data_IF_280260005502
#
_entry.id   IF_280260005502
#
_cell.length_a   1.000
_cell.length_b   1.000
_cell.length_c   1.000
_cell.angle_alpha   90.00
_cell.angle_beta   90.00
_cell.angle_gamma   90.00
#
_symmetry.space_group_name_H-M   'P 1'
#
loop_
_entity.id
_entity.type
_entity.pdbx_description
1 polymer ?
#
# COMPACT_ATOMS: atom_id res chain seq x y z
N UNK A 1 4.59 -14.02 -47.65
CA UNK A 1 5.28 -13.70 -46.18
C UNK A 1 4.69 -12.63 -46.44
N UNK A 2 3.77 -12.47 -45.47
CA UNK A 2 3.42 -10.62 -44.64
C UNK A 2 3.18 -11.47 -43.02
N UNK A 3 4.37 -10.83 -42.44
CA UNK A 3 3.96 -10.50 -40.83
C UNK A 3 3.32 -9.60 -40.27
N UNK A 4 2.26 -9.73 -39.87
CA UNK A 4 1.18 -9.13 -39.47
C UNK A 4 1.54 -8.73 -38.18
N UNK A 5 2.85 -7.78 -37.73
CA UNK A 5 2.91 -7.01 -36.68
C UNK A 5 1.47 -6.73 -35.66
N UNK A 6 0.72 -7.31 -35.16
CA UNK A 6 0.15 -6.90 -34.11
C UNK A 6 0.57 -5.66 -32.84
N UNK A 7 0.53 -4.99 -33.01
CA UNK A 7 0.83 -3.70 -31.65
C UNK A 7 -0.24 -4.11 -30.74
N UNK A 8 -0.02 -4.79 -29.37
CA UNK A 8 -0.32 -4.73 -28.07
C UNK A 8 -0.32 -3.26 -28.00
N UNK A 9 -0.82 -1.86 -28.56
CA UNK A 9 -0.93 -0.73 -27.67
C UNK A 9 -2.01 -0.81 -26.78
N UNK A 10 -1.24 -1.02 -24.95
CA UNK A 10 -2.07 -0.79 -23.93
C UNK A 10 -3.26 0.33 -24.34
N UNK A 11 -4.75 0.36 -24.52
CA UNK A 11 -5.33 1.74 -24.32
C UNK A 11 -5.22 2.46 -23.17
N UNK A 12 -4.37 3.52 -22.79
CA UNK A 12 -4.17 4.09 -21.94
C UNK A 12 -6.18 5.03 -21.68
N UNK A 13 -6.37 4.03 -20.42
CA UNK A 13 -7.59 4.46 -19.87
C UNK A 13 -7.43 5.40 -19.45
N UNK A 14 -8.52 6.63 -20.31
CA UNK A 14 -8.46 8.36 -20.10
C UNK A 14 -9.83 8.40 -19.48
N UNK A 15 -9.91 9.09 -18.28
CA UNK A 15 -10.95 9.34 -17.20
C UNK A 15 -11.68 10.09 -17.95
N UNK A 16 -12.97 10.22 -18.13
CA UNK A 16 -13.81 11.06 -18.96
C UNK A 16 -14.10 12.16 -18.23
N UNK A 17 -14.61 13.40 -18.64
CA UNK A 17 -14.49 14.61 -18.16
C UNK A 17 -15.74 15.15 -17.61
N UNK A 18 -16.51 15.59 -16.93
CA UNK A 18 -17.65 16.01 -15.76
C UNK A 18 -18.38 16.82 -16.40
N UNK A 19 -17.81 17.76 -16.90
CA UNK A 19 -18.43 18.77 -18.09
C UNK A 19 -16.80 19.12 -19.36
N UNK A 20 -17.17 18.35 -20.42
CA UNK A 20 -16.14 19.14 -21.25
C UNK A 20 -16.14 20.49 -22.09
N UNK A 21 -17.44 20.90 -21.41
CA UNK A 21 -17.64 22.36 -22.01
C UNK A 21 -17.76 23.33 -20.62
N UNK A 22 -17.62 23.38 -19.92
CA UNK A 22 -16.53 24.18 -18.80
C UNK A 22 -16.02 25.55 -19.45
N UNK A 23 -16.25 26.24 -18.95
CA UNK A 23 -15.11 27.87 -19.19
C UNK A 23 -13.95 27.29 -18.60
N UNK A 24 -13.12 27.39 -19.46
CA UNK A 24 -11.63 27.12 -18.89
C UNK A 24 -10.60 25.91 -18.99
N UNK A 25 -11.76 24.80 -19.36
CA UNK A 25 -11.17 24.00 -20.24
C UNK A 25 -10.40 24.29 -21.74
N UNK A 26 -9.25 23.87 -22.15
CA UNK A 26 -8.85 23.85 -23.28
C UNK A 26 -8.59 22.47 -23.91
N UNK A 27 -9.06 22.19 -25.03
CA UNK A 27 -9.40 20.51 -25.20
C UNK A 27 -7.79 20.21 -26.08
N UNK A 28 -7.39 21.35 -26.55
CA UNK A 28 -5.84 21.14 -27.43
C UNK A 28 -5.06 21.16 -26.36
N UNK A 29 -4.94 21.77 -25.21
CA UNK A 29 -4.03 21.46 -23.92
C UNK A 29 -4.08 20.26 -23.37
N UNK A 30 -5.34 19.61 -23.59
CA UNK A 30 -5.83 18.06 -22.98
C UNK A 30 -4.99 17.14 -23.86
N UNK A 31 -4.98 17.35 -24.95
CA UNK A 31 -4.20 16.39 -25.85
C UNK A 31 -3.16 16.70 -25.99
N UNK A 32 -2.39 17.80 -25.51
CA UNK A 32 -0.50 17.84 -25.50
C UNK A 32 -0.69 17.06 -24.11
N UNK A 33 -0.99 17.03 -23.37
CA UNK A 33 -0.79 16.43 -21.56
C UNK A 33 -0.96 15.13 -22.09
N UNK A 34 -1.68 14.77 -22.76
CA UNK A 34 -2.25 12.91 -23.24
C UNK A 34 -1.12 12.66 -24.18
N UNK A 35 -0.63 13.75 -24.89
CA UNK A 35 0.75 13.04 -25.78
C UNK A 35 2.08 12.76 -24.78
N UNK A 36 2.16 14.46 -24.13
CA UNK A 36 3.12 13.99 -22.97
C UNK A 36 3.37 12.64 -21.95
N UNK A 37 2.36 12.47 -21.67
CA UNK A 37 1.89 11.09 -20.35
C UNK A 37 2.46 10.00 -21.35
N UNK A 38 2.07 9.86 -22.55
CA UNK A 38 2.27 8.95 -23.66
C UNK A 38 3.68 8.41 -24.23
N UNK A 39 4.58 9.83 -24.19
CA UNK A 39 5.68 10.19 -24.19
C UNK A 39 6.73 9.84 -22.72
N UNK A 40 5.91 9.60 -22.01
CA UNK A 40 6.43 9.44 -20.48
C UNK A 40 6.80 10.94 -20.21
N UNK A 41 6.22 12.13 -20.48
CA UNK A 41 6.66 13.27 -19.72
C UNK A 41 5.78 13.77 -18.85
N UNK A 42 5.33 13.03 -17.69
CA UNK A 42 4.79 13.02 -16.73
C UNK A 42 4.31 14.13 -16.07
N UNK A 43 5.90 14.92 -16.10
CA UNK A 43 5.52 16.48 -15.09
C UNK A 43 4.96 17.33 -16.02
N UNK A 44 4.94 17.12 -17.26
CA UNK A 44 4.73 17.86 -18.11
C UNK A 44 3.21 17.61 -17.82
N UNK A 45 2.61 16.68 -18.24
CA UNK A 45 1.63 16.50 -18.29
C UNK A 45 0.87 16.68 -16.44
N UNK A 46 1.20 16.51 -15.87
CA UNK A 46 0.69 17.46 -14.46
C UNK A 46 0.68 18.88 -14.30
N UNK A 47 1.23 19.65 -15.07
CA UNK A 47 1.84 20.44 -14.70
C UNK A 47 0.22 21.88 -16.10
N UNK A 48 0.24 20.65 -16.80
CA UNK A 48 -1.12 21.54 -17.81
C UNK A 48 -2.13 20.84 -16.96
N UNK A 49 -2.56 19.81 -17.01
CA UNK A 49 -3.52 19.13 -16.01
C UNK A 49 -3.73 20.50 -14.44
N UNK A 50 -2.88 20.86 -13.99
CA UNK A 50 -3.14 21.85 -12.63
C UNK A 50 -3.48 22.76 -13.56
N UNK A 51 -2.78 23.34 -14.37
CA UNK A 51 -3.01 24.70 -15.24
C UNK A 51 -4.67 24.50 -15.40
N UNK A 52 -4.84 23.60 -16.06
CA UNK A 52 -6.54 23.82 -16.35
C UNK A 52 -7.64 23.29 -15.49
N UNK A 53 -7.51 22.53 -14.51
CA UNK A 53 -7.90 22.97 -13.25
C UNK A 53 -7.81 24.35 -12.50
N UNK A 54 -7.23 24.82 -12.33
CA UNK A 54 -6.83 26.16 -11.43
C UNK A 54 -7.81 27.27 -12.38
N UNK A 55 -7.71 26.95 -13.48
CA UNK A 55 -8.79 27.94 -14.54
C UNK A 55 -10.46 27.51 -14.60
N UNK A 56 -10.57 26.60 -14.16
CA UNK A 56 -11.83 26.20 -13.35
C UNK A 56 -12.78 26.61 -11.89
N UNK A 57 -14.11 27.19 -12.28
CA UNK A 57 -14.46 27.67 -10.89
C UNK A 57 -14.73 26.46 -9.70
N UNK A 58 -14.91 25.14 -10.34
CA UNK A 58 -14.90 24.18 -9.52
C UNK A 58 -13.66 22.93 -10.25
N UNK A 59 -13.19 22.02 -9.25
CA UNK A 59 -12.42 21.33 -9.91
C UNK A 59 -13.34 20.00 -10.73
N UNK A 60 -12.85 20.16 -11.72
CA UNK A 60 -13.26 18.44 -12.51
C UNK A 60 -12.92 17.41 -12.02
N UNK A 61 -14.05 16.30 -11.61
CA UNK A 61 -13.48 14.79 -11.27
C UNK A 61 -12.86 14.08 -12.15
N UNK A 62 -13.03 14.37 -13.61
CA UNK A 62 -12.05 13.40 -14.64
C UNK A 62 -10.74 14.09 -14.68
N UNK A 63 -10.80 15.56 -14.84
CA UNK A 63 -8.91 16.32 -14.66
C UNK A 63 -8.32 15.81 -13.39
N UNK A 64 -9.28 15.64 -12.21
CA UNK A 64 -8.54 14.92 -11.04
C UNK A 64 -8.09 14.21 -11.07
N UNK A 65 -8.47 12.60 -11.68
CA UNK A 65 -7.72 11.86 -11.85
C UNK A 65 -7.07 11.47 -12.89
N UNK A 66 -6.70 12.50 -14.35
CA UNK A 66 -5.73 12.28 -15.16
C UNK A 66 -4.71 12.91 -14.41
N UNK A 67 -5.12 13.89 -13.58
CA UNK A 67 -3.78 14.34 -13.08
C UNK A 67 -3.03 13.35 -11.81
N UNK A 68 -3.26 12.74 -11.18
CA UNK A 68 -3.40 11.63 -10.67
C UNK A 68 -2.46 10.87 -10.36
N UNK A 69 -3.17 10.34 -11.71
CA UNK A 69 -2.22 8.84 -12.52
C UNK A 69 -1.17 9.61 -13.17
N UNK A 70 -1.24 10.83 -13.44
CA UNK A 70 0.18 11.38 -13.87
C UNK A 70 1.16 11.56 -13.30
N UNK A 71 0.56 12.04 -12.23
CA UNK A 71 1.15 11.65 -10.86
C UNK A 71 2.15 10.79 -10.01
N UNK A 72 1.07 9.85 -10.29
CA UNK A 72 1.02 8.82 -9.43
C UNK A 72 2.44 7.80 -10.29
N UNK A 73 2.62 7.73 -12.19
CA UNK A 73 3.45 7.64 -12.90
C UNK A 73 4.77 8.50 -12.47
N UNK A 74 5.05 9.86 -12.41
CA UNK A 74 6.13 10.57 -11.88
C UNK A 74 6.59 9.95 -10.74
N UNK A 75 6.10 9.28 -9.78
CA UNK A 75 6.69 8.66 -8.79
C UNK A 75 5.85 9.48 -7.24
N UNK A 76 5.42 10.36 -7.49
CA UNK A 76 4.76 11.30 -6.41
C UNK A 76 3.50 11.33 -6.02
N UNK A 77 3.67 9.81 -5.06
CA UNK A 77 2.84 9.18 -4.70
C UNK A 77 1.75 10.05 -3.74
N UNK A 78 2.08 10.65 -3.06
CA UNK A 78 1.70 11.72 -1.98
C UNK A 78 0.58 12.59 -2.39
N UNK A 79 0.97 13.51 -3.84
CA UNK A 79 0.45 14.43 -4.62
C UNK A 79 -0.67 13.74 -5.44
N UNK A 80 -0.47 12.54 -5.28
CA UNK A 80 -1.55 11.94 -6.61
C UNK A 80 -2.90 11.16 -5.68
N UNK A 81 -1.88 11.04 -4.29
CA UNK A 81 -3.12 10.71 -3.38
C UNK A 81 -4.35 11.84 -2.91
N UNK A 82 -3.87 12.98 -2.80
CA UNK A 82 -4.33 14.40 -2.58
C UNK A 82 -5.75 14.61 -3.89
N UNK A 83 -4.62 14.19 -5.02
CA UNK A 83 -5.89 14.76 -6.35
C UNK A 83 -6.63 13.54 -6.30
N UNK A 84 -6.48 12.05 -6.04
CA UNK A 84 -6.99 11.30 -5.94
C UNK A 84 -8.41 11.37 -4.47
N UNK A 85 -7.86 11.52 -3.84
CA UNK A 85 -8.86 12.19 -2.59
C UNK A 85 -10.08 13.42 -3.23
N UNK A 86 -9.67 14.29 -4.03
CA UNK A 86 -10.24 15.42 -4.60
C UNK A 86 -11.26 14.64 -5.63
N UNK A 87 -10.43 13.92 -6.53
CA UNK A 87 -11.73 13.30 -7.34
C UNK A 87 -12.58 12.29 -6.65
N UNK A 88 -12.66 11.67 -5.36
CA UNK A 88 -13.24 11.05 -4.21
C UNK A 88 -14.67 11.80 -3.89
N UNK A 89 -14.30 13.45 -3.83
CA UNK A 89 -15.01 13.93 -2.80
C UNK A 89 -15.99 14.43 -3.88
N UNK A 90 -15.81 14.65 -5.01
CA UNK A 90 -16.88 15.04 -6.13
C UNK A 90 -17.93 13.55 -6.50
N UNK A 91 -17.06 12.41 -6.08
CA UNK A 91 -17.83 11.23 -6.59
C UNK A 91 -16.95 9.65 -6.33
N UNK A 92 -17.82 9.18 -5.72
CA UNK A 92 -17.29 7.19 -5.46
C UNK A 92 -16.32 7.26 -6.76
N UNK A 93 -15.14 6.64 -5.97
CA UNK A 93 -13.87 6.19 -7.00
C UNK A 93 -14.75 4.79 -6.73
N UNK A 94 -14.25 4.50 -8.46
CA UNK A 94 -14.17 2.78 -8.73
C UNK A 94 -13.48 2.09 -8.54
N UNK A 95 -12.82 0.96 -8.35
CA UNK A 95 -11.36 -0.07 -7.96
C UNK A 95 -10.62 0.32 -9.74
N UNK A 96 -11.56 0.36 -10.76
CA UNK A 96 -10.65 0.68 -12.03
C UNK A 96 -10.08 1.57 -12.29
N UNK A 97 -10.31 2.38 -11.40
CA UNK A 97 -9.77 4.15 -11.56
C UNK A 97 -8.90 3.83 -11.22
N UNK A 98 -8.35 3.27 -9.69
CA UNK A 98 -7.22 3.00 -9.11
C UNK A 98 -6.78 2.26 -9.42
N UNK A 99 -6.44 1.57 -10.69
CA UNK A 99 -5.71 0.37 -10.88
C UNK A 99 -4.54 0.87 -10.98
N UNK A 100 -3.74 2.12 -11.65
CA UNK A 100 -2.98 2.35 -12.12
C UNK A 100 -1.91 2.69 -10.68
N UNK A 101 -2.53 3.25 -9.69
CA UNK A 101 -2.32 3.66 -8.61
C UNK A 101 -1.78 2.55 -7.55
N UNK A 102 -2.47 1.67 -7.80
CA UNK A 102 -2.45 -0.03 -7.01
C UNK A 102 -1.18 -0.73 -7.50
N UNK A 103 -1.61 -0.41 -8.84
CA UNK A 103 0.04 -1.10 -9.79
C UNK A 103 1.17 -0.26 -9.54
N UNK A 104 1.36 1.11 -9.20
CA UNK A 104 2.62 1.72 -9.36
C UNK A 104 2.75 1.48 -7.89
N UNK A 105 1.80 1.79 -6.59
CA UNK A 105 2.13 1.32 -5.53
C UNK A 105 2.72 0.16 -5.40
N UNK A 106 2.14 -0.74 -5.90
CA UNK A 106 2.88 -2.61 -5.96
C UNK A 106 4.48 -2.72 -6.55
N UNK A 107 4.33 -1.99 -7.32
CA UNK A 107 5.49 -1.88 -8.21
C UNK A 107 7.20 -1.24 -7.23
N UNK A 108 6.73 0.18 -6.91
CA UNK A 108 7.24 0.50 -5.17
C UNK A 108 7.88 -0.11 -4.38
N UNK A 109 6.80 -1.16 -4.20
CA UNK A 109 6.86 -2.01 -2.74
C UNK A 109 7.70 -3.20 -3.34
N UNK A 110 7.78 -3.82 -4.59
CA UNK A 110 8.28 -5.12 -5.08
C UNK A 110 9.56 -4.26 -5.48
N UNK A 111 10.32 -3.23 -5.50
CA UNK A 111 11.35 -2.96 -5.71
C UNK A 111 12.17 -2.42 -4.52
N UNK A 112 11.26 -1.23 -3.90
CA UNK A 112 12.33 -0.93 -2.38
C UNK A 112 12.40 -1.78 -1.43
N UNK A 113 11.03 -2.62 -1.23
CA UNK A 113 11.22 -3.76 0.00
C UNK A 113 11.42 -5.43 -0.40
N UNK A 114 11.69 -5.74 -1.69
CA UNK A 114 11.89 -7.04 -2.66
C UNK A 114 13.11 -7.49 -2.75
N UNK A 115 13.67 -6.07 -3.58
CA UNK A 115 14.47 -6.41 -4.59
C UNK A 115 14.63 -7.32 -5.74
N UNK A 116 13.26 -7.08 -5.58
CA UNK A 116 12.79 -8.12 -7.11
C UNK A 116 12.64 -7.64 -8.31
N UNK A 117 13.47 -7.53 -9.30
CA UNK A 117 13.84 -6.41 -10.36
C UNK A 117 12.07 -6.98 -10.77
N UNK A 118 11.23 -6.05 -11.50
CA UNK A 118 9.65 -5.76 -12.32
C UNK A 118 10.28 -6.17 -13.54
N UNK A 119 10.57 -7.54 -13.73
CA UNK A 119 10.61 -8.08 -15.28
C UNK A 119 9.56 -7.04 -16.62
N UNK A 120 9.64 -5.94 -17.28
CA UNK A 120 8.91 -5.45 -18.06
C UNK A 120 9.55 -4.04 -18.74
N UNK A 121 10.41 -4.27 -19.92
CA UNK A 121 10.36 -2.99 -20.60
C UNK A 121 10.46 -1.64 -20.48
N UNK A 122 11.60 -1.01 -20.19
CA UNK A 122 11.37 1.10 -20.31
C UNK A 122 12.77 1.05 -19.89
N UNK A 123 13.34 1.58 -21.18
CA UNK A 123 15.23 1.85 -20.30
C UNK A 123 15.35 3.25 -19.83
N UNK A 124 16.41 2.89 -18.99
CA UNK A 124 16.97 4.01 -18.18
C UNK A 124 18.50 3.95 -18.41
N UNK A 125 19.30 4.18 -19.15
CA UNK A 125 20.35 3.87 -18.92
C UNK A 125 21.20 4.45 -18.16
N UNK A 126 21.65 3.46 -17.93
CA UNK A 126 23.09 4.14 -16.68
C UNK A 126 24.19 4.54 -17.00
N UNK A 127 24.45 5.50 -16.35
CA UNK A 127 25.94 6.01 -16.57
C UNK A 127 26.07 7.07 -14.91
N UNK A 128 27.38 7.22 -14.06
CA UNK A 128 28.64 6.64 -13.90
C UNK A 128 28.23 5.83 -12.73
N UNK A 129 29.59 5.03 -12.12
CA UNK A 129 31.32 5.32 -12.10
C UNK A 129 31.86 4.89 -10.70
N UNK A 130 32.87 4.14 -10.45
CA UNK A 130 32.66 3.21 -9.64
C UNK A 130 33.67 4.24 -8.12
N UNK A 131 32.95 3.74 -7.16
CA UNK A 131 34.65 3.06 -6.49
C UNK A 131 33.86 2.64 -4.86
N UNK A 132 34.60 1.99 -4.34
CA UNK A 132 33.73 1.29 -3.25
C UNK A 132 34.49 1.71 -1.62
N UNK A 133 33.22 1.65 -1.13
CA UNK A 133 33.39 1.55 0.59
C UNK A 133 31.96 0.55 0.86
N UNK A 134 32.10 -0.49 1.49
CA UNK A 134 31.64 -1.39 1.93
C UNK A 134 30.95 -0.61 3.56
N UNK A 135 29.82 -0.44 3.54
CA UNK A 135 29.00 0.58 4.74
C UNK A 135 27.71 -0.23 4.99
N UNK A 136 27.25 -0.92 6.28
CA UNK A 136 26.87 -1.78 6.52
C UNK A 136 25.29 -1.53 6.19
N UNK A 137 24.66 -2.39 5.22
CA UNK A 137 22.93 -1.97 4.80
C UNK A 137 21.83 -2.36 5.75
N UNK A 138 22.07 -1.67 7.01
CA UNK A 138 21.05 -2.01 8.23
C UNK A 138 20.40 -0.31 7.94
N UNK A 139 19.26 -0.62 7.60
CA UNK A 139 18.03 0.27 7.90
C UNK A 139 16.60 0.00 6.83
N UNK A 140 17.01 -0.09 5.17
CA UNK A 140 15.42 -0.26 5.02
C UNK A 140 14.49 -0.85 5.14
N UNK A 141 14.59 -2.04 5.53
CA UNK A 141 13.32 -2.93 5.71
C UNK A 141 12.50 -2.79 7.43
N UNK A 142 13.03 -2.16 8.08
CA UNK A 142 12.02 -1.61 9.03
C UNK A 142 11.05 -0.81 8.89
N UNK A 143 11.27 0.40 7.72
CA UNK A 143 9.90 1.11 7.12
C UNK A 143 8.88 0.77 6.60
N UNK A 144 9.30 -0.54 5.78
CA UNK A 144 7.99 -1.85 5.32
C UNK A 144 7.24 -2.28 6.01
N UNK A 145 7.59 -2.76 7.11
CA UNK A 145 6.76 -3.38 8.30
C UNK A 145 6.27 -2.26 8.73
N UNK A 146 6.63 -1.06 9.02
CA UNK A 146 5.48 -0.57 9.81
C UNK A 146 4.25 -0.32 9.12
N UNK A 147 4.15 -0.33 7.65
CA UNK A 147 2.77 -0.16 6.89
C UNK A 147 2.23 -1.61 7.34
N UNK A 148 2.49 -2.54 7.38
CA UNK A 148 2.06 -3.44 7.77
C UNK A 148 2.26 -3.79 9.43
N UNK A 149 2.45 -3.26 9.99
CA UNK A 149 2.22 -3.24 11.92
C UNK A 149 1.03 -2.99 12.19
N UNK A 150 0.46 -3.67 12.73
CA UNK A 150 -0.96 -2.67 13.97
C UNK A 150 -0.55 -2.15 14.73
N UNK A 151 -1.19 -1.22 14.55
CA UNK A 151 -0.99 0.37 15.63
C UNK A 151 -1.23 0.62 17.31
N UNK A 152 -1.99 -0.62 16.99
CA UNK A 152 -1.91 -0.95 18.89
C UNK A 152 -0.71 -1.99 19.19
N UNK A 153 -0.45 -2.80 18.62
CA UNK A 153 0.21 -3.75 19.56
C UNK A 153 1.51 -3.83 18.58
N UNK A 154 1.89 -3.20 17.66
CA UNK A 154 3.13 -2.85 16.80
C UNK A 154 3.78 -3.84 16.24
N UNK A 155 3.00 -4.79 16.00
CA UNK A 155 3.46 -6.42 15.45
C UNK A 155 2.99 -6.16 14.24
N UNK A 156 3.24 -6.90 13.28
CA UNK A 156 2.94 -7.42 11.84
C UNK A 156 1.58 -7.88 12.18
N UNK A 157 0.61 -7.28 11.09
CA UNK A 157 -1.11 -7.61 11.40
C UNK A 157 -1.45 -9.03 11.25
N UNK A 158 -2.23 -9.73 12.08
CA UNK A 158 -2.55 -10.60 12.13
C UNK A 158 -4.31 -10.75 12.12
N UNK A 159 -5.06 -11.62 10.91
CA UNK A 159 -6.65 -11.32 11.02
C UNK A 159 -6.41 -9.67 10.80
N UNK A 160 -5.87 -8.91 9.75
CA UNK A 160 -6.13 -7.68 9.94
C UNK A 160 -7.17 -7.40 9.42
N UNK A 161 -7.86 -6.09 9.69
CA UNK A 161 -9.15 -5.22 10.59
C UNK A 161 -9.52 -3.97 9.96
N UNK A 162 -10.00 -3.58 9.11
CA UNK A 162 -9.74 -2.10 8.37
C UNK A 162 -11.08 -1.68 8.61
N UNK A 163 -11.19 -0.54 10.26
CA UNK A 163 -12.38 0.39 10.68
C UNK A 163 -12.74 1.46 9.51
N UNK A 164 -13.52 1.99 9.94
CA UNK A 164 -14.45 2.62 9.32
C UNK A 164 -13.50 3.95 8.58
N UNK A 165 -12.91 4.63 9.74
CA UNK A 165 -11.77 5.53 9.84
C UNK A 165 -10.82 5.42 8.47
N UNK A 166 -10.33 3.90 8.01
CA UNK A 166 -9.37 3.00 7.30
C UNK A 166 -8.37 3.20 7.73
N UNK A 167 -8.20 3.25 8.74
CA UNK A 167 -6.78 2.75 9.60
C UNK A 167 -6.74 0.83 9.83
N UNK A 168 -5.76 0.06 9.58
CA UNK A 168 -5.86 -1.63 10.24
C UNK A 168 -5.16 -2.22 11.45
N UNK A 169 -5.62 -2.56 11.49
CA UNK A 169 -5.59 -3.34 13.02
C UNK A 169 -5.72 -5.06 13.41
N UNK A 170 -5.02 -5.64 14.03
CA UNK A 170 -5.47 -6.77 14.38
C UNK A 170 -6.51 -7.00 14.83
N UNK A 171 -7.64 -8.09 14.66
CA UNK A 171 -8.79 -8.14 14.95
C UNK A 171 -8.83 -8.15 16.19
N UNK A 172 -8.11 -9.25 17.04
CA UNK A 172 -8.07 -9.17 18.37
C UNK A 172 -7.48 -8.03 19.30
N UNK A 173 -7.07 -7.43 18.58
CA UNK A 173 -6.17 -5.86 19.23
C UNK A 173 -7.62 -4.94 19.36
N UNK A 174 -8.40 -4.96 18.21
CA UNK A 174 -9.92 -4.20 17.90
C UNK A 174 -10.93 -5.01 18.54
N UNK A 175 -10.74 -6.26 19.29
CA UNK A 175 -11.74 -6.67 20.23
C UNK A 175 -11.80 -6.83 21.13
N UNK A 176 -10.69 -6.30 21.95
CA UNK A 176 -10.29 -5.89 23.49
C UNK A 176 -11.26 -4.35 24.02
N UNK A 177 -12.34 -4.69 24.76
CA UNK A 177 -12.93 -4.31 25.05
C UNK A 177 -12.39 -2.40 25.78
N UNK A 178 -11.47 -3.01 26.19
CA UNK A 178 -10.59 -0.93 26.73
C UNK A 178 -10.26 -0.53 25.21
N UNK A 179 -10.24 -1.19 24.27
CA UNK A 179 -10.19 0.21 22.85
C UNK A 179 -11.72 0.18 22.55
N UNK A 180 -11.95 1.22 22.42
CA UNK A 180 -13.02 2.06 22.33
C UNK A 180 -12.98 3.16 21.00
N UNK A 181 -11.66 3.95 20.57
CA UNK A 181 -11.81 4.82 19.74
C UNK A 181 -10.38 4.51 19.22
N UNK A 182 -10.22 4.91 17.55
CA UNK A 182 -8.95 4.96 16.86
C UNK A 182 -7.86 5.58 17.51
N UNK A 183 -6.76 5.00 17.25
CA UNK A 183 -5.44 5.75 18.33
C UNK A 183 -5.02 7.26 17.60
N UNK A 184 -5.26 7.18 16.32
CA UNK A 184 -5.11 7.92 15.37
C UNK A 184 -6.26 9.29 14.71
N UNK A 185 -7.10 8.88 14.70
CA UNK A 185 -8.10 10.07 14.36
C UNK A 185 -9.50 9.77 15.56
N UNK A 186 -9.39 9.44 16.72
CA UNK A 186 -10.06 9.37 17.88
C UNK A 186 -11.58 8.76 17.31
N UNK A 187 -11.88 8.46 15.92
CA UNK A 187 -13.34 7.98 15.75
C UNK A 187 -13.77 6.70 16.44
N UNK A 188 -14.80 6.39 17.01
CA UNK A 188 -15.42 5.20 17.70
C UNK A 188 -15.25 4.24 17.22
N UNK A 189 -14.68 2.92 17.72
CA UNK A 189 -14.57 1.73 17.25
C UNK A 189 -15.82 0.58 17.33
N UNK A 190 -17.02 1.73 17.45
CA UNK A 190 -17.87 1.05 18.17
C UNK A 190 -18.56 -0.74 17.75
N UNK A 191 -18.00 -1.51 18.40
CA UNK A 191 -18.16 -3.04 18.09
C UNK A 191 -20.20 -3.19 18.26
N UNK A 192 -20.62 -2.35 18.40
CA UNK A 192 -22.50 -2.41 18.82
C UNK A 192 -22.95 -2.08 17.47
N UNK A 193 -23.19 -3.35 17.06
CA UNK A 193 -24.33 -3.22 15.85
C UNK A 193 -23.44 -4.23 14.65
N UNK A 194 -21.89 -4.60 15.03
CA UNK A 194 -21.93 -5.95 14.33
C UNK A 194 -22.62 -7.21 14.32
N UNK A 195 -23.39 -8.06 13.51
CA UNK A 195 -23.69 -8.94 13.89
C UNK A 195 -22.72 -10.29 14.02
N UNK A 196 -21.73 -10.30 13.32
CA UNK A 196 -20.49 -11.39 13.23
C UNK A 196 -19.24 -10.63 13.92
N UNK A 197 -19.16 -9.74 14.45
CA UNK A 197 -17.82 -8.51 14.80
C UNK A 197 -16.99 -8.15 13.84
N UNK A 198 -15.72 -7.36 13.93
CA UNK A 198 -15.27 -7.00 13.40
C UNK A 198 -14.82 -7.72 12.24
N UNK A 199 -14.68 -7.25 11.11
CA UNK A 199 -14.48 -8.36 9.36
C UNK A 199 -13.40 -7.89 8.80
N UNK A 200 -12.50 -9.48 9.11
CA UNK A 200 -10.94 -9.62 8.47
C UNK A 200 -10.96 -9.00 6.89
N UNK A 201 -10.21 -8.36 6.61
CA UNK A 201 -9.11 -7.68 5.16
C UNK A 201 -8.85 -8.72 4.85
N UNK A 202 -9.32 -10.13 3.83
CA UNK A 202 -8.61 -10.89 3.29
C UNK A 202 -7.82 -10.78 2.15
N UNK A 203 -7.66 -9.42 1.43
CA UNK A 203 -7.27 -9.43 0.53
C UNK A 203 -5.58 -8.91 1.68
N UNK A 204 -5.38 -7.94 2.29
CA UNK A 204 -4.43 -7.56 3.10
C UNK A 204 -3.86 -8.94 3.82
N UNK A 205 -4.59 -10.06 4.13
CA UNK A 205 -4.14 -11.25 5.26
C UNK A 205 -3.20 -11.98 3.71
N UNK A 206 -4.24 -12.12 2.98
CA UNK A 206 -3.25 -12.56 1.57
C UNK A 206 -1.99 -12.16 1.23
N UNK A 207 -2.04 -10.76 1.16
CA UNK A 207 -0.48 -10.11 0.64
C UNK A 207 -0.10 -10.23 1.99
N UNK A 208 -0.22 -9.95 3.60
CA UNK A 208 0.80 -10.40 4.26
C UNK A 208 1.39 -11.87 4.26
N UNK A 209 0.90 -12.82 3.64
CA UNK A 209 1.21 -14.43 3.80
C UNK A 209 2.14 -14.28 2.54
N UNK A 210 1.97 -13.91 1.66
CA UNK A 210 2.76 -13.63 0.55
C UNK A 210 4.12 -12.86 0.72
N UNK A 211 3.97 -11.87 0.99
CA UNK A 211 5.22 -10.69 1.02
C UNK A 211 5.79 -10.91 2.47
N UNK A 212 5.40 -11.59 3.61
CA UNK A 212 6.19 -11.50 4.83
C UNK A 212 5.57 -13.50 5.20
N UNK A 213 6.09 -14.02 4.65
CA UNK A 213 5.50 -15.38 4.28
C UNK A 213 6.37 -15.90 6.00
N UNK A 214 7.47 -15.95 6.35
CA UNK A 214 8.05 -16.39 7.67
C UNK A 214 7.88 -15.52 8.94
N UNK A 215 7.01 -14.14 8.31
CA UNK A 215 6.96 -13.27 9.68
C UNK A 215 5.33 -13.31 9.98
N UNK A 216 4.24 -13.78 9.20
CA UNK A 216 3.49 -13.86 9.03
C UNK A 216 3.03 -15.46 9.84
N UNK A 217 3.84 -16.60 9.63
CA UNK A 217 4.09 -17.95 10.21
C UNK A 217 4.07 -17.86 11.45
N UNK A 218 5.56 -17.10 11.41
CA UNK A 218 6.00 -17.04 12.95
C UNK A 218 5.00 -16.54 14.05
N UNK A 219 3.98 -15.28 13.10
CA UNK A 219 2.84 -14.37 14.22
C UNK A 219 2.31 -15.49 14.35
N UNK A 220 1.35 -16.07 13.51
CA UNK A 220 0.25 -17.45 13.74
C UNK A 220 0.81 -18.45 15.36
N UNK A 221 1.90 -18.71 14.98
CA UNK A 221 2.44 -19.61 16.00
C UNK A 221 2.48 -18.60 17.52
N UNK A 222 3.26 -17.57 17.20
CA UNK A 222 2.95 -16.61 18.25
C UNK A 222 1.45 -16.63 19.10
N UNK A 223 0.77 -16.09 17.98
CA UNK A 223 -0.97 -15.93 18.57
C UNK A 223 -1.55 -17.30 19.15
N UNK A 224 -1.29 -18.34 18.59
CA UNK A 224 -1.88 -20.19 19.24
C UNK A 224 -1.05 -20.28 20.27
N UNK A 225 0.02 -19.69 20.79
CA UNK A 225 1.00 -19.99 21.90
C UNK A 225 0.09 -19.10 22.69
N UNK A 226 -0.52 -17.63 22.88
CA UNK A 226 -0.65 -17.41 24.06
C UNK A 226 -1.90 -17.44 24.19
N UNK A 227 -2.78 -18.21 23.14
CA UNK A 227 -4.03 -18.68 23.56
C UNK A 227 -4.63 -20.15 24.23
N UNK A 228 -3.11 -20.55 23.92
CA UNK A 228 -2.64 -22.13 24.93
C UNK A 228 -2.64 -21.72 26.11
N UNK A 229 -1.27 -20.36 26.26
CA UNK A 229 -1.05 -19.95 27.60
C UNK A 229 -2.21 -20.08 28.45
N UNK A 230 -2.83 -19.10 28.14
CA UNK A 230 -4.67 -18.49 28.82
C UNK A 230 -4.75 -19.70 29.13
N UNK A 231 -5.06 -20.88 28.76
CA UNK A 231 -6.13 -21.98 28.53
C UNK A 231 -5.20 -22.90 29.79
N UNK A 232 -4.08 -22.27 30.50
CA UNK A 232 -3.09 -23.18 31.24
C UNK A 232 -2.78 -24.30 30.76
N UNK A 233 -2.53 -24.67 29.21
CA UNK A 233 -1.26 -25.62 28.37
C UNK A 233 -0.08 -25.21 28.53
N UNK A 234 0.53 -25.36 29.17
CA UNK A 234 2.01 -24.73 29.18
C UNK A 234 2.74 -25.55 28.55
N UNK A 235 3.11 -26.58 28.22
CA UNK A 235 4.11 -27.38 27.36
C UNK A 235 3.38 -26.91 25.69
N UNK A 236 2.42 -27.23 25.62
CA UNK A 236 1.99 -27.30 24.11
C UNK A 236 2.55 -25.44 23.44
N UNK A 237 1.77 -24.61 24.82
CA UNK A 237 2.15 -22.98 24.55
C UNK A 237 3.65 -22.65 24.09
N UNK A 238 4.81 -23.63 25.12
CA UNK A 238 6.21 -23.15 24.88
C UNK A 238 6.83 -24.13 23.49
N UNK A 239 5.84 -25.07 23.33
CA UNK A 239 6.48 -25.63 21.65
C UNK A 239 6.00 -24.33 20.66
N UNK A 240 4.39 -23.90 20.70
CA UNK A 240 4.28 -23.29 19.75
C UNK A 240 5.20 -21.59 19.42
N UNK A 241 5.51 -20.87 20.94
CA UNK A 241 6.56 -20.00 21.25
C UNK A 241 7.80 -20.51 20.45
N UNK A 242 8.54 -21.83 20.72
CA UNK A 242 9.57 -22.46 20.09
C UNK A 242 9.64 -22.16 18.34
N UNK A 243 8.77 -23.16 18.31
CA UNK A 243 8.32 -23.03 16.77
C UNK A 243 8.25 -21.66 16.03
N UNK A 244 7.64 -20.17 16.56
CA UNK A 244 7.44 -18.79 16.32
C UNK A 244 9.03 -18.55 16.21
N UNK A 245 10.53 -18.93 17.41
CA UNK A 245 11.20 -18.50 17.33
C UNK A 245 12.48 -18.81 16.21
N UNK A 246 12.03 -20.51 15.87
CA UNK A 246 13.12 -21.25 14.78
C UNK A 246 12.48 -20.74 13.83
N UNK A 247 11.69 -20.46 13.51
CA UNK A 247 11.39 -19.49 12.46
C UNK A 247 11.76 -18.18 12.20
N UNK A 248 12.15 -17.68 13.09
CA UNK A 248 12.67 -16.56 13.26
C UNK A 248 14.19 -16.59 13.73
N UNK A 249 14.86 -17.64 13.52
CA UNK A 249 16.45 -17.83 13.29
C UNK A 249 16.79 -18.38 11.68
N UNK A 250 15.85 -18.84 11.07
CA UNK A 250 15.97 -19.86 9.54
C UNK A 250 15.94 -18.86 8.49
N UNK A 251 15.42 -17.44 8.93
CA UNK A 251 15.33 -15.88 8.00
C UNK A 251 16.37 -15.39 8.96
N UNK A 252 17.47 -14.61 7.72
CA UNK A 252 18.80 -14.17 8.96
C UNK A 252 17.84 -12.53 8.67
N UNK A 253 16.58 -12.23 8.77
CA UNK A 253 16.28 -10.81 9.00
C UNK A 253 16.21 -10.50 10.34
N UNK A 254 16.89 -9.44 11.20
CA UNK A 254 16.91 -9.17 12.24
C UNK A 254 16.23 -9.03 13.01
N UNK A 255 14.54 -8.34 12.22
CA UNK A 255 13.60 -7.86 12.94
C UNK A 255 12.77 -8.98 13.55
N UNK A 256 13.01 -9.90 13.36
CA UNK A 256 12.11 -10.76 13.88
C UNK A 256 12.77 -11.27 15.32
N UNK A 257 13.79 -10.85 15.46
CA UNK A 257 14.72 -10.83 16.75
C UNK A 257 13.94 -9.42 18.02
N UNK A 258 13.83 -8.28 17.27
CA UNK A 258 13.48 -7.39 17.92
C UNK A 258 11.63 -7.77 18.39
N UNK A 259 11.36 -8.12 17.61
CA UNK A 259 9.60 -8.51 18.06
C UNK A 259 9.52 -9.70 19.05
N UNK A 260 10.16 -10.85 18.85
CA UNK A 260 9.75 -11.76 19.60
C UNK A 260 11.02 -11.05 21.11
N UNK A 261 12.16 -10.29 20.98
CA UNK A 261 12.35 -9.65 22.29
C UNK A 261 11.70 -9.17 23.13
N UNK A 262 10.75 -8.14 22.22
CA UNK A 262 9.99 -7.08 22.95
C UNK A 262 9.05 -8.02 23.86
N UNK A 263 8.67 -9.02 23.29
CA UNK A 263 7.14 -10.36 23.93
C UNK A 263 8.34 -10.75 24.77
N UNK A 264 9.28 -11.30 25.25
CA UNK A 264 10.03 -12.00 26.74
C UNK A 264 10.59 -11.11 27.34
N UNK A 265 10.72 -10.11 27.02
CA UNK A 265 10.92 -9.08 28.48
C UNK A 265 9.74 -8.38 29.13
N UNK A 266 8.48 -9.23 28.51
CA UNK A 266 6.83 -8.94 29.57
C UNK A 266 6.47 -10.20 30.50
N UNK A 267 7.27 -11.11 30.52
CA UNK A 267 6.82 -12.01 31.03
C UNK A 267 7.98 -12.40 32.25
#
# INVERSE_FOLDING_TARGET
METGLRSHQGEVFVHPLSNPGAAGICPEMLEVAEEASRAGDFSLAVEIYSSQLADLQHPDRGLCLRKADSLARAGRISEALDSYCTAASLGKLRPEELQLLVETIARTLREKELGIPATLNGNSKSSNGEDGVQSNGECEIDEALDLFSCRLCKRLLHEPTTVECGYTFCKRCIEDDSVTNCIHCKQNLSKKGLPNGPRINVVLSGLLDKLFTTESKARKLWIEGEDLWKKKSLPEALERYNAAVDLGKTHRNNTLHAQLGYSLCSL
#
